data_IF_817659524865
#
_entry.id   IF_817659524865
#
_cell.length_a   1.000
_cell.length_b   1.000
_cell.length_c   1.000
_cell.angle_alpha   90.00
_cell.angle_beta   90.00
_cell.angle_gamma   90.00
#
_symmetry.space_group_name_H-M   'P 1'
#
loop_
_entity.id
_entity.type
_entity.pdbx_description
1 polymer ?
#
# COMPACT_ATOMS: atom_id res chain seq x y z
N UNK A 1 -5.74 -9.55 -3.64
CA UNK A 1 -5.11 -9.10 -3.23
C UNK A 1 -5.04 -7.61 -4.03
N UNK A 2 -5.07 -6.37 -2.99
CA UNK A 2 -4.45 -5.21 -3.21
C UNK A 2 -3.43 -4.77 -3.77
N UNK A 3 -3.38 -4.10 -4.97
CA UNK A 3 -2.09 -3.63 -5.53
C UNK A 3 -1.33 -3.06 -4.66
N UNK A 4 0.38 -3.05 -4.79
CA UNK A 4 1.23 -2.15 -3.80
C UNK A 4 0.40 -0.85 -4.07
N UNK A 5 0.69 0.08 -4.73
CA UNK A 5 0.13 1.04 -4.35
C UNK A 5 -0.87 1.61 -4.38
N UNK A 6 -1.58 0.58 -4.43
CA UNK A 6 -3.08 1.14 -2.99
C UNK A 6 -2.66 0.92 -1.72
N UNK A 7 -1.99 -0.05 -1.36
CA UNK A 7 -1.19 -0.18 0.24
C UNK A 7 -0.75 1.03 0.68
N UNK A 8 0.17 1.98 0.11
CA UNK A 8 0.79 3.28 0.32
C UNK A 8 -0.15 4.23 0.60
N UNK A 9 -0.91 4.38 -0.69
CA UNK A 9 -2.37 5.32 -0.19
C UNK A 9 -3.28 4.86 0.86
N UNK A 10 -3.63 3.98 1.72
CA UNK A 10 -4.35 3.39 2.17
C UNK A 10 -3.09 4.34 3.66
N UNK A 11 -1.77 3.77 3.57
CA UNK A 11 -1.81 3.96 4.72
C UNK A 11 -1.21 5.37 5.03
N UNK A 12 -1.20 6.07 3.87
CA UNK A 12 -1.42 7.93 4.06
C UNK A 12 -2.39 8.33 4.67
N UNK A 13 -3.27 7.27 4.55
CA UNK A 13 -5.21 8.16 4.72
C UNK A 13 -4.56 7.81 6.63
N UNK A 14 -4.38 6.36 6.63
CA UNK A 14 -4.51 6.51 8.24
C UNK A 14 -3.44 7.36 9.22
N UNK A 15 -2.19 7.64 7.80
CA UNK A 15 -1.24 8.04 9.08
C UNK A 15 -2.00 10.35 9.46
N UNK A 16 -2.76 10.64 8.53
CA UNK A 16 -3.41 11.94 8.56
C UNK A 16 -4.22 11.60 9.73
N UNK A 17 -5.18 10.11 10.08
CA UNK A 17 -6.27 10.36 11.00
C UNK A 17 -5.16 10.36 12.61
N UNK A 18 -3.94 9.97 12.32
CA UNK A 18 -3.42 8.97 13.88
C UNK A 18 -2.22 10.03 14.04
N UNK A 19 -2.51 11.44 13.44
CA UNK A 19 -1.72 13.12 13.85
C UNK A 19 -1.54 13.11 15.24
N UNK A 20 -0.76 13.68 15.74
CA UNK A 20 -0.77 14.26 17.68
C UNK A 20 -1.22 15.15 17.71
N UNK A 21 -1.33 15.88 16.68
CA UNK A 21 -2.41 17.16 16.59
C UNK A 21 -3.92 17.00 16.09
N UNK A 22 -4.45 17.11 17.08
CA UNK A 22 -5.69 16.86 16.65
C UNK A 22 -6.51 17.75 15.42
N UNK A 23 -6.31 19.31 15.55
CA UNK A 23 -6.38 20.05 14.95
C UNK A 23 -6.41 20.02 13.62
N UNK A 24 -4.63 18.62 13.24
CA UNK A 24 -4.50 18.09 11.59
C UNK A 24 -4.96 17.32 11.19
N UNK A 25 -6.10 16.70 11.92
CA UNK A 25 -6.35 15.53 11.13
C UNK A 25 -8.05 16.07 10.86
N UNK A 26 -8.23 15.25 9.64
CA UNK A 26 -9.29 15.88 8.54
C UNK A 26 -10.58 15.44 9.31
N UNK A 27 -11.44 15.80 9.26
CA UNK A 27 -13.25 15.48 8.75
C UNK A 27 -12.55 14.14 8.43
N UNK A 28 -13.92 13.61 9.18
CA UNK A 28 -14.22 11.89 9.04
C UNK A 28 -14.94 11.76 7.76
N UNK A 29 -15.96 12.95 7.27
CA UNK A 29 -16.38 13.04 6.04
C UNK A 29 -15.46 12.79 4.95
N UNK A 30 -14.49 13.61 4.97
CA UNK A 30 -13.22 13.35 4.25
C UNK A 30 -12.17 12.18 4.22
N UNK A 31 -12.15 11.84 5.13
CA UNK A 31 -11.33 10.24 5.66
C UNK A 31 -12.23 9.19 4.57
N UNK A 32 -13.69 9.54 4.79
CA UNK A 32 -14.45 8.90 4.22
C UNK A 32 -14.96 8.14 2.41
N UNK A 33 -14.67 9.96 2.39
CA UNK A 33 -14.45 9.78 0.65
C UNK A 33 -13.27 9.21 0.28
N UNK A 34 -12.20 9.59 1.27
CA UNK A 34 -10.86 9.22 0.36
C UNK A 34 -10.69 7.75 0.44
N UNK A 35 -10.93 7.11 1.20
CA UNK A 35 -11.30 5.26 1.33
C UNK A 35 -12.51 4.74 0.94
N UNK A 36 -13.52 5.28 0.30
CA UNK A 36 -14.54 5.21 -1.00
C UNK A 36 -13.88 5.27 -2.12
N UNK A 37 -13.18 6.39 -2.71
CA UNK A 37 -12.72 6.62 -3.84
C UNK A 37 -11.37 5.38 -4.32
N UNK A 38 -10.42 4.73 -3.13
CA UNK A 38 -9.71 4.18 -3.54
C UNK A 38 -9.96 2.66 -2.99
N UNK A 39 -11.31 1.93 -2.38
CA UNK A 39 -11.79 1.11 -2.75
C UNK A 39 -12.49 0.82 -4.06
N UNK A 40 -13.02 2.00 -4.95
CA UNK A 40 -13.80 1.80 -6.22
C UNK A 40 -12.68 2.05 -7.11
N UNK A 41 -11.65 2.54 -6.78
CA UNK A 41 -10.46 2.22 -8.13
C UNK A 41 -9.88 1.41 -8.08
N UNK A 42 -9.76 0.53 -6.41
CA UNK A 42 -8.87 -0.83 -6.79
C UNK A 42 -9.85 -2.16 -7.25
N UNK A 43 -10.85 -1.93 -7.23
CA UNK A 43 -12.64 -2.67 -7.30
C UNK A 43 -12.60 -2.63 -9.01
N UNK A 44 -12.46 -1.38 -9.81
CA UNK A 44 -12.25 -1.41 -10.82
C UNK A 44 -10.70 -1.95 -11.97
N UNK A 45 -9.32 -1.97 -10.91
CA UNK A 45 -8.38 -2.28 -11.63
C UNK A 45 -8.37 -3.28 -11.60
N UNK A 46 -9.59 -4.28 -10.51
CA UNK A 46 -9.16 -6.45 -10.47
C UNK A 46 -9.99 -6.39 -11.99
N UNK A 47 -10.69 -5.41 -12.97
CA UNK A 47 -11.00 -5.91 -14.22
C UNK A 47 -10.06 -5.54 -15.60
N UNK A 48 -8.89 -4.91 -15.03
CA UNK A 48 -7.80 -4.83 -15.89
C UNK A 48 -6.24 -4.99 -15.56
N UNK A 49 -6.18 -5.03 -14.55
CA UNK A 49 -4.41 -5.71 -13.87
C UNK A 49 -4.32 -7.06 -13.97
N UNK A 50 -4.11 -7.24 -15.10
CA UNK A 50 -3.44 -8.69 -15.65
C UNK A 50 -1.49 -8.60 -15.51
N UNK A 51 -1.44 -7.45 -15.51
CA UNK A 51 -0.32 -6.66 -15.85
C UNK A 51 0.70 -6.03 -15.14
N UNK A 52 0.97 -6.27 -13.78
CA UNK A 52 2.41 -5.47 -13.17
C UNK A 52 2.83 -5.98 -12.71
N UNK A 53 3.52 -7.07 -12.48
CA UNK A 53 3.81 -8.61 -12.12
C UNK A 53 5.52 -8.08 -12.05
N UNK A 54 6.34 -6.49 -11.55
CA UNK A 54 7.04 -5.84 -11.89
C UNK A 54 8.15 -5.54 -10.68
N UNK A 55 7.79 -5.69 -9.57
CA UNK A 55 8.92 -5.62 -8.63
C UNK A 55 9.87 -6.77 -8.27
N UNK A 56 10.36 -6.76 -8.88
CA UNK A 56 11.54 -7.88 -9.08
C UNK A 56 12.60 -7.60 -7.53
N UNK A 57 12.52 -8.11 -6.16
CA UNK A 57 13.24 -7.99 -5.27
C UNK A 57 14.82 -8.60 -5.79
N UNK A 58 15.71 -7.87 -6.64
CA UNK A 58 16.90 -8.21 -6.36
C UNK A 58 17.78 -7.81 -4.83
N UNK A 59 17.87 -9.26 -4.21
CA UNK A 59 18.41 -8.87 -3.02
C UNK A 59 20.07 -9.43 -3.78
N UNK A 60 21.05 -9.01 -3.98
CA UNK A 60 22.57 -9.66 -4.00
C UNK A 60 23.08 -9.85 -2.61
N UNK A 61 23.85 -11.43 -3.14
CA UNK A 61 24.28 -12.27 -1.86
C UNK A 61 24.19 -12.46 -0.39
N UNK A 62 23.81 -13.92 0.25
CA UNK A 62 24.10 -14.53 0.97
C UNK A 62 24.21 -16.31 0.68
N UNK A 63 25.12 -16.17 -0.21
CA UNK A 63 25.78 -17.76 -0.28
C UNK A 63 27.22 -18.18 0.00
N UNK A 64 27.51 -18.11 0.92
CA UNK A 64 28.87 -18.04 1.71
C UNK A 64 28.61 -18.61 3.30
N UNK A 65 29.03 -19.86 3.56
CA UNK A 65 28.54 -20.44 4.89
C UNK A 65 27.47 -21.44 4.85
N UNK A 66 27.59 -22.25 4.89
CA UNK A 66 27.90 -23.84 5.35
C UNK A 66 28.17 -24.47 4.79
N UNK A 67 29.90 -25.45 4.50
CA UNK A 67 29.88 -26.47 4.13
C UNK A 67 29.83 -27.67 5.73
N UNK A 68 28.57 -28.36 5.41
CA UNK A 68 29.19 -29.72 6.44
C UNK A 68 28.12 -30.75 5.97
N UNK A 69 28.84 -31.72 5.08
CA UNK A 69 28.63 -33.20 4.61
C UNK A 69 29.55 -33.67 4.19
#
# INVERSE_FOLDING_TARGET
MYPAKSLSRFADIIALCVQPEPEFRPPMSEVVQALVRLVQRASVVKRRSSDESGFAYRTPDHEAIDMSF
#
